data_IF_594170330172
#
_entry.id   IF_594170330172
#
_cell.length_a   1.000
_cell.length_b   1.000
_cell.length_c   1.000
_cell.angle_alpha   90.00
_cell.angle_beta   90.00
_cell.angle_gamma   90.00
#
_symmetry.space_group_name_H-M   'P 1'
#
loop_
_entity.id
_entity.type
_entity.pdbx_description
1 polymer ?
#
# COMPACT_ATOMS: atom_id res chain seq x y z
N UNK A 1 2.06 3.49 4.64
CA UNK A 1 1.51 2.19 4.69
C UNK A 1 0.96 2.68 5.51
N UNK A 2 -0.76 2.05 5.72
CA UNK A 2 -1.51 1.42 6.18
C UNK A 2 -2.03 0.04 6.47
N UNK A 3 -2.69 -0.42 7.29
CA UNK A 3 -3.42 -2.36 7.39
C UNK A 3 -4.53 -1.75 6.53
N UNK A 4 -4.55 -2.26 5.14
CA UNK A 4 -6.31 -2.08 4.79
C UNK A 4 -7.36 -2.51 5.70
N UNK A 5 -8.25 -2.10 5.42
CA UNK A 5 -10.08 -2.35 6.18
C UNK A 5 -10.34 -3.30 5.58
N UNK A 6 -10.31 -4.33 6.20
CA UNK A 6 -10.86 -5.75 5.62
C UNK A 6 -12.91 -5.55 5.59
N UNK A 7 -13.55 -4.54 5.83
CA UNK A 7 -14.80 -4.44 5.42
C UNK A 7 -15.56 -2.76 5.14
N UNK A 8 -14.04 -2.27 4.12
CA UNK A 8 -14.52 -0.86 3.82
C UNK A 8 -14.67 -0.83 2.51
N UNK A 9 -16.25 -0.73 1.95
CA UNK A 9 -16.63 -0.95 1.01
C UNK A 9 -16.23 0.72 0.05
N UNK A 10 -16.26 1.14 -0.81
CA UNK A 10 -15.51 2.58 -1.30
C UNK A 10 -16.85 3.53 -1.00
N UNK A 11 -17.71 3.30 -0.50
CA UNK A 11 -18.47 4.38 0.40
C UNK A 11 -18.62 4.64 1.44
N UNK A 12 -18.02 3.70 2.53
CA UNK A 12 -18.61 3.67 3.86
C UNK A 12 -17.11 4.49 4.51
N UNK A 13 -17.02 5.88 4.83
CA UNK A 13 -16.56 6.16 5.62
C UNK A 13 -16.60 5.80 7.36
N UNK A 14 -15.90 4.63 7.38
CA UNK A 14 -15.25 3.95 8.94
C UNK A 14 -14.63 4.85 9.50
N UNK A 15 -15.08 5.95 10.77
CA UNK A 15 -14.04 6.96 11.35
C UNK A 15 -13.68 5.95 12.61
N UNK A 16 -12.27 5.49 12.16
CA UNK A 16 -11.01 5.46 13.35
C UNK A 16 -10.05 4.63 12.06
N UNK A 17 -8.74 5.42 12.38
CA UNK A 17 -7.87 4.85 11.99
C UNK A 17 -6.76 4.97 13.32
N UNK A 18 -6.69 3.96 13.87
CA UNK A 18 -5.48 3.82 14.25
C UNK A 18 -4.19 3.87 13.73
N UNK A 19 -3.18 5.33 14.27
CA UNK A 19 -2.54 5.78 13.93
C UNK A 19 -0.76 4.95 13.97
N UNK A 20 -1.33 3.72 15.16
CA UNK A 20 -0.12 2.57 15.79
C UNK A 20 0.18 2.34 14.45
N UNK A 21 -0.38 1.91 13.39
CA UNK A 21 0.84 0.83 11.97
C UNK A 21 0.46 1.99 11.42
N UNK A 22 1.11 3.04 11.25
CA UNK A 22 1.30 3.76 9.93
C UNK A 22 2.92 3.67 10.10
N UNK A 23 3.40 3.27 8.67
CA UNK A 23 5.29 2.73 8.09
C UNK A 23 4.91 4.02 7.23
N UNK A 24 5.90 4.86 7.38
CA UNK A 24 6.19 5.85 6.21
C UNK A 24 7.25 5.73 5.69
N UNK A 25 7.60 6.03 3.96
CA UNK A 25 8.70 5.09 3.79
C UNK A 25 9.03 6.43 2.66
N UNK A 26 10.45 6.92 2.88
CA UNK A 26 11.23 7.89 2.16
C UNK A 26 11.07 7.00 0.54
N UNK A 27 11.14 7.51 -0.65
CA UNK A 27 11.20 7.34 -1.58
C UNK A 27 12.44 8.29 -2.41
N UNK A 28 13.54 7.99 -2.52
CA UNK A 28 14.47 8.42 -3.30
C UNK A 28 14.44 8.50 -4.96
N UNK A 29 14.61 9.73 -5.70
CA UNK A 29 14.62 9.45 -7.09
C UNK A 29 15.96 8.52 -7.39
N UNK A 30 14.79 7.81 -8.25
CA UNK A 30 15.95 5.94 -8.88
C UNK A 30 15.04 4.55 -8.05
N UNK A 31 14.83 5.44 -7.11
CA UNK A 31 14.38 3.91 -6.07
C UNK A 31 13.55 3.46 -6.87
N UNK A 32 13.21 1.89 -6.50
CA UNK A 32 12.57 0.56 -6.85
C UNK A 32 11.91 0.68 -6.09
N UNK A 33 10.76 0.23 -5.42
CA UNK A 33 9.50 -0.39 -4.56
C UNK A 33 8.68 -1.44 -5.12
N UNK A 34 9.08 -2.40 -4.73
CA UNK A 34 8.30 -3.88 -5.18
C UNK A 34 7.59 -3.80 -4.01
N UNK A 35 6.24 -4.24 -4.43
CA UNK A 35 5.45 -4.75 -3.41
C UNK A 35 4.31 -6.24 -3.84
N UNK A 36 4.37 -6.45 -3.04
CA UNK A 36 4.33 -8.29 -2.85
C UNK A 36 2.95 -8.22 -1.71
N UNK A 37 2.71 -10.05 -1.86
CA UNK A 37 1.62 -10.27 -0.75
C UNK A 37 1.34 -9.17 0.15
N UNK A 38 1.59 -9.85 1.58
CA UNK A 38 0.63 -9.25 2.63
C UNK A 38 0.96 -6.85 2.13
N UNK A 39 1.98 -6.54 2.32
CA UNK A 39 2.30 -5.49 1.45
C UNK A 39 1.79 -4.90 0.48
N UNK A 40 0.93 -5.95 -0.65
CA UNK A 40 0.24 -5.39 -1.52
C UNK A 40 -1.21 -5.61 -1.29
N UNK A 41 -1.89 -6.91 -0.54
CA UNK A 41 -3.17 -6.97 -0.31
C UNK A 41 -3.62 -6.55 0.95
N UNK A 42 -2.80 -6.71 1.62
CA UNK A 42 -3.34 -6.67 3.43
C UNK A 42 -3.12 -5.05 3.80
N UNK A 43 -2.27 -4.31 3.13
CA UNK A 43 -1.72 -2.59 3.17
C UNK A 43 -2.24 -1.76 2.12
N UNK A 44 -2.88 -0.71 2.32
CA UNK A 44 -2.94 0.65 1.62
C UNK A 44 -1.98 1.44 1.63
N UNK A 45 -1.25 1.75 0.76
CA UNK A 45 0.06 2.78 0.11
C UNK A 45 -0.50 4.40 -0.27
N UNK A 46 -0.30 5.00 0.23
CA UNK A 46 -0.28 6.46 -0.45
C UNK A 46 0.76 7.27 0.10
N UNK A 47 0.40 8.81 -0.93
CA UNK A 47 1.02 9.85 -1.13
C UNK A 47 0.70 10.51 -0.53
N UNK A 48 0.73 11.50 1.19
CA UNK A 48 -0.09 12.85 1.59
C UNK A 48 0.08 13.55 1.05
N UNK A 49 -1.05 14.41 0.05
CA UNK A 49 -0.74 15.83 -0.14
C UNK A 49 -0.56 16.63 0.63
N UNK A 50 0.81 17.33 -0.06
CA UNK A 50 1.56 18.22 0.86
C UNK A 50 2.52 18.66 -0.06
N UNK A 51 3.40 19.84 0.25
CA UNK A 51 4.24 20.77 -0.23
C UNK A 51 5.54 20.31 0.22
N UNK A 52 5.65 19.88 1.27
CA UNK A 52 7.07 19.57 2.11
C UNK A 52 7.32 18.46 3.08
N UNK A 53 8.07 17.30 3.16
CA UNK A 53 8.09 16.42 4.22
C UNK A 53 9.34 16.82 5.37
N UNK A 54 9.21 16.54 6.31
CA UNK A 54 10.18 16.22 7.54
C UNK A 54 10.74 15.23 6.94
N UNK A 55 11.95 15.42 7.25
CA UNK A 55 12.84 14.30 7.31
C UNK A 55 14.29 14.53 8.05
N UNK A 56 14.27 13.60 9.11
CA UNK A 56 15.29 13.73 10.35
C UNK A 56 15.39 15.02 10.43
N UNK A 57 14.46 15.59 10.52
CA UNK A 57 14.36 17.39 11.52
C UNK A 57 14.75 18.54 10.11
N UNK A 58 14.86 17.80 8.66
CA UNK A 58 14.71 18.71 8.24
C UNK A 58 13.86 18.71 7.27
N UNK A 59 13.35 20.11 7.13
CA UNK A 59 11.99 20.41 5.90
C UNK A 59 12.59 20.63 4.66
N UNK A 60 12.25 19.37 4.01
CA UNK A 60 12.84 19.18 2.26
C UNK A 60 11.22 19.54 1.48
N UNK A 61 11.28 20.75 0.60
CA UNK A 61 10.35 21.31 -0.26
C UNK A 61 10.23 19.96 -1.50
N UNK A 62 9.18 19.83 -1.78
CA UNK A 62 8.74 18.44 -2.95
C UNK A 62 8.79 19.51 -4.20
N UNK A 63 9.30 18.83 -5.09
CA UNK A 63 9.48 19.27 -6.28
C UNK A 63 8.84 18.33 -7.11
N UNK A 64 8.80 18.48 -9.07
CA UNK A 64 8.04 17.56 -9.25
C UNK A 64 8.32 15.83 -9.34
N UNK A 65 7.60 14.87 -9.06
CA UNK A 65 8.40 13.91 -9.36
C UNK A 65 7.80 12.71 -9.68
N UNK A 66 7.88 11.85 -10.57
CA UNK A 66 7.24 11.04 -11.49
C UNK A 66 7.82 9.57 -11.19
N UNK A 67 7.04 8.91 -11.33
CA UNK A 67 7.28 7.36 -11.10
C UNK A 67 6.14 6.40 -11.86
N UNK A 68 6.83 5.45 -12.96
CA UNK A 68 6.71 4.37 -13.34
C UNK A 68 6.06 3.19 -12.57
N UNK A 69 5.06 2.77 -12.42
CA UNK A 69 4.27 1.39 -11.66
C UNK A 69 4.08 0.49 -12.82
N UNK A 70 5.01 -0.86 -12.80
CA UNK A 70 5.07 -1.93 -13.80
C UNK A 70 3.90 -2.90 -13.06
N UNK A 71 2.92 -3.32 -13.65
CA UNK A 71 2.37 -4.28 -13.40
C UNK A 71 1.85 -5.07 -14.52
N UNK A 72 1.79 -6.36 -13.50
CA UNK A 72 1.27 -7.88 -14.72
C UNK A 72 -0.40 -7.93 -14.42
N UNK A 73 -0.92 -7.86 -15.62
CA UNK A 73 -2.02 -7.80 -15.81
C UNK A 73 -2.31 -9.60 -15.52
N UNK A 74 -3.24 -9.63 -14.53
CA UNK A 74 -3.78 -10.87 -13.95
C UNK A 74 -4.56 -11.63 -15.63
N UNK A 75 -4.66 -12.48 -16.34
CA UNK A 75 -5.40 -13.31 -16.84
C UNK A 75 -6.09 -14.00 -16.13
N UNK A 76 -7.31 -14.40 -16.74
CA UNK A 76 -8.13 -14.81 -15.79
C UNK A 76 -8.22 -16.18 -15.09
N UNK A 77 -7.76 -16.46 -13.56
CA UNK A 77 -7.62 -16.96 -12.33
C UNK A 77 -8.94 -18.04 -12.44
N UNK A 78 -8.72 -19.40 -13.23
CA UNK A 78 -9.16 -20.10 -12.94
C UNK A 78 -8.98 -20.57 -11.30
N UNK A 79 -10.34 -20.52 -10.58
CA UNK A 79 -10.50 -20.48 -8.98
C UNK A 79 -10.19 -22.64 -9.34
N UNK A 80 -8.47 -22.50 -8.92
CA UNK A 80 -8.43 -23.69 -8.09
C UNK A 80 -9.06 -24.22 -6.95
N UNK A 81 -9.93 -24.97 -6.47
CA UNK A 81 -10.45 -25.79 -5.52
C UNK A 81 -9.41 -25.45 -4.48
N UNK A 82 -9.72 -25.01 -2.88
CA UNK A 82 -8.49 -25.91 -1.83
C UNK A 82 -9.08 -26.77 -1.65
N UNK A 83 -8.43 -28.35 -1.67
CA UNK A 83 -8.30 -29.32 -1.37
C UNK A 83 -8.16 -29.12 0.10
N UNK A 84 -9.04 -28.86 0.55
CA UNK A 84 -9.66 -29.17 1.72
C UNK A 84 -9.32 -30.97 2.39
N UNK A 85 -7.78 -31.09 2.62
CA UNK A 85 -7.45 -32.18 3.38
C UNK A 85 -8.24 -32.60 4.68
N UNK A 86 -9.09 -33.17 4.18
CA UNK A 86 -10.15 -34.28 5.37
C UNK A 86 -8.89 -35.00 6.18
N UNK A 87 -8.23 -34.25 7.18
CA UNK A 87 -8.15 -35.47 8.01
C UNK A 87 -9.28 -36.69 8.80
N UNK A 88 -8.64 -37.83 8.30
CA UNK A 88 -9.47 -39.29 9.87
C UNK A 88 -8.23 -39.40 10.19
#
# INVERSE_FOLDING_TARGET
MRPTRKNATSYNNAENTDDRDKQDILLRPGDILALSQEARYDWEHGIQSRLFDEIDGQLITRGTRISVTLRKLKYGQEEMPSMTTSEQ
#
